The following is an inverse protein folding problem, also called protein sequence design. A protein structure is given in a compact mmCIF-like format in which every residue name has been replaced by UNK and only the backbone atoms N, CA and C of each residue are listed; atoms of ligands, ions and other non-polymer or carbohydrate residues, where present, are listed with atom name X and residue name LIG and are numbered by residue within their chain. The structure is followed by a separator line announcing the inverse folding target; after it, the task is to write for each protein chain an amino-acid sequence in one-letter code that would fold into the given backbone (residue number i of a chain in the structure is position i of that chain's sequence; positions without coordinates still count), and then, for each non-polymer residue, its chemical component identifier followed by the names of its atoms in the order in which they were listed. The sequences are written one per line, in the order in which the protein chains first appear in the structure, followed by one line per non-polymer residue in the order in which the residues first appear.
data_IF_111800011309
#
_entry.id   IF_111800011309
#
_cell.length_a   1.000
_cell.length_b   1.000
_cell.length_c   1.000
_cell.angle_alpha   90.00
_cell.angle_beta   90.00
_cell.angle_gamma   90.00
#
_symmetry.space_group_name_H-M   'P 1'
#
loop_
_entity.id
_entity.type
_entity.pdbx_description
1 polymer ?
#
# COMPACT_ATOMS: atom_id res chain seq x y z
N UNK A 1 -2.27 11.69 -0.34
CA UNK A 1 -2.86 12.01 1.09
C UNK A 1 -2.57 10.58 1.76
N UNK A 2 -2.14 10.43 2.80
CA UNK A 2 -2.51 9.17 3.97
C UNK A 2 -3.03 9.74 4.65
N UNK A 3 -3.94 8.67 5.54
CA UNK A 3 -4.46 8.78 6.84
C UNK A 3 -4.93 7.85 7.29
N UNK A 4 -4.58 7.77 8.79
CA UNK A 4 -4.98 6.77 9.73
C UNK A 4 -5.81 6.80 11.18
N UNK A 5 -6.90 5.92 11.50
CA UNK A 5 -7.22 5.85 12.33
C UNK A 5 -6.63 6.12 13.49
N UNK A 6 -7.24 6.22 15.23
CA UNK A 6 -6.76 6.06 16.30
C UNK A 6 -7.01 4.40 16.47
N UNK A 7 -6.21 3.80 17.32
CA UNK A 7 -6.32 2.53 17.36
C UNK A 7 -7.62 2.46 18.30
N UNK A 8 -8.63 1.25 17.58
CA UNK A 8 -9.81 0.98 18.39
C UNK A 8 -9.69 -0.67 19.07
N UNK A 9 -10.52 -1.05 19.88
CA UNK A 9 -10.14 -2.03 20.62
C UNK A 9 -11.64 -2.99 20.13
N UNK A 10 -11.47 -4.26 19.43
CA UNK A 10 -12.65 -5.07 19.63
C UNK A 10 -12.03 -6.41 20.23
N UNK A 11 -12.81 -6.87 21.40
CA UNK A 11 -12.32 -7.81 22.40
C UNK A 11 -10.86 -7.50 22.48
N UNK A 12 -10.27 -8.34 22.43
CA UNK A 12 -8.96 -8.52 22.81
C UNK A 12 -8.10 -8.16 21.72
N UNK A 13 -8.62 -7.63 20.68
CA UNK A 13 -8.04 -7.14 19.33
C UNK A 13 -7.73 -5.76 19.35
N UNK A 14 -6.71 -4.79 19.19
CA UNK A 14 -6.41 -3.79 19.11
C UNK A 14 -6.37 -3.70 17.38
N UNK A 15 -7.17 -2.99 16.23
CA UNK A 15 -7.12 -2.94 15.46
C UNK A 15 -7.23 -0.85 14.88
N UNK A 16 -6.40 -1.25 13.79
CA UNK A 16 -6.40 0.57 12.90
C UNK A 16 -6.68 0.65 11.68
N UNK A 17 -6.79 1.39 10.58
CA UNK A 17 -7.37 1.03 9.90
C UNK A 17 -6.67 2.30 8.62
N UNK A 18 -5.29 2.22 8.12
CA UNK A 18 -5.15 2.94 7.30
C UNK A 18 -5.88 3.16 5.73
N UNK A 19 -5.53 4.42 5.17
CA UNK A 19 -6.14 5.11 3.85
C UNK A 19 -5.33 5.58 3.02
N UNK A 20 -5.09 5.38 1.93
CA UNK A 20 -3.97 6.09 1.58
C UNK A 20 -4.91 5.99 -0.53
N UNK A 21 -4.61 7.58 -0.87
CA UNK A 21 -5.37 8.13 -1.77
C UNK A 21 -3.87 8.71 -2.70
N UNK A 22 -3.35 8.43 -3.58
CA UNK A 22 -2.89 8.42 -4.64
C UNK A 22 -3.43 9.48 -6.23
N UNK A 23 -3.18 10.50 -6.33
CA UNK A 23 -3.71 10.89 -8.00
C UNK A 23 -2.63 11.45 -8.34
N UNK A 24 -2.16 11.32 -9.62
CA UNK A 24 -1.24 11.90 -10.41
C UNK A 24 -1.64 11.94 -11.97
N UNK A 25 -1.30 13.27 -12.23
CA UNK A 25 -2.11 13.71 -13.58
C UNK A 25 -0.61 14.36 -14.34
N UNK A 26 -0.46 13.66 -15.17
CA UNK A 26 0.84 14.48 -16.52
C UNK A 26 -0.29 15.79 -17.28
N UNK A 27 0.09 16.44 -17.36
CA UNK A 27 -0.31 17.73 -17.95
C UNK A 27 0.78 17.65 -19.58
N UNK A 28 0.31 17.67 -20.60
CA UNK A 28 1.64 18.00 -21.86
C UNK A 28 2.52 16.67 -21.44
N UNK A 29 2.62 15.90 -21.34
CA UNK A 29 3.75 14.71 -21.97
C UNK A 29 3.69 14.37 -23.31
N UNK A 30 5.09 14.30 -23.17
CA UNK A 30 5.49 13.90 -25.05
C UNK A 30 5.14 12.15 -24.34
N UNK A 31 5.16 11.63 -25.85
CA UNK A 31 4.64 10.39 -25.98
C UNK A 31 5.81 9.63 -25.49
N UNK A 32 6.67 9.50 -24.79
CA UNK A 32 8.00 9.01 -24.35
C UNK A 32 7.59 7.42 -23.40
N UNK A 33 7.98 6.40 -23.97
CA UNK A 33 7.72 5.15 -23.01
C UNK A 33 8.17 5.22 -21.74
N UNK A 34 9.41 6.02 -21.35
CA UNK A 34 9.77 6.31 -20.42
C UNK A 34 8.90 6.81 -19.05
N UNK A 35 7.96 7.52 -20.24
CA UNK A 35 7.34 8.64 -18.66
C UNK A 35 5.61 8.40 -18.83
N UNK A 36 5.26 6.92 -19.11
CA UNK A 36 3.94 6.48 -18.82
C UNK A 36 4.20 6.56 -17.84
N UNK A 37 2.75 6.47 -16.93
CA UNK A 37 2.37 6.08 -15.46
C UNK A 37 1.70 4.15 -15.53
N UNK A 38 2.35 3.58 -14.62
CA UNK A 38 1.80 2.71 -14.68
C UNK A 38 0.76 2.44 -13.24
N UNK A 39 0.00 1.56 -12.76
CA UNK A 39 -0.89 1.30 -11.35
C UNK A 39 -0.05 0.80 -10.48
N UNK A 40 1.56 -0.26 -10.52
CA UNK A 40 2.51 -0.32 -10.05
C UNK A 40 3.09 0.60 -9.12
N UNK A 41 3.91 -0.56 -8.26
CA UNK A 41 4.85 0.31 -7.44
C UNK A 41 4.50 1.08 -5.95
N UNK A 42 5.09 1.70 -5.87
CA UNK A 42 4.75 2.59 -4.10
C UNK A 42 3.51 3.77 -4.33
N UNK A 43 3.38 4.13 -5.31
CA UNK A 43 2.17 4.74 -5.35
C UNK A 43 1.06 4.10 -6.18
N UNK A 44 1.01 3.06 -6.68
CA UNK A 44 0.19 2.19 -7.19
C UNK A 44 -0.52 0.97 -6.20
N UNK A 45 -0.74 0.38 -6.83
CA UNK A 45 -1.55 -1.31 -6.14
C UNK A 45 -0.55 -1.88 -6.00
N UNK A 46 0.03 -2.42 -4.37
CA UNK A 46 1.05 -3.37 -4.78
C UNK A 46 1.05 -5.05 -4.99
N UNK A 47 1.98 -4.99 -5.50
CA UNK A 47 2.16 -6.35 -6.73
C UNK A 47 1.86 -5.96 -7.69
N UNK A 48 0.86 -5.14 -8.16
CA UNK A 48 0.38 -5.06 -9.35
C UNK A 48 1.25 -5.12 -10.72
N UNK A 49 1.43 -5.74 -11.68
CA UNK A 49 2.84 -5.75 -12.53
C UNK A 49 2.01 -6.17 -13.55
N UNK A 50 1.72 -5.20 -14.64
CA UNK A 50 1.03 -5.31 -15.91
C UNK A 50 2.51 -4.19 -16.78
N UNK A 51 2.53 -4.56 -18.07
CA UNK A 51 3.02 -3.73 -18.81
C UNK A 51 2.37 -3.27 -19.82
N UNK A 52 0.51 -4.01 -20.33
CA UNK A 52 -0.28 -3.38 -20.64
C UNK A 52 -1.42 -2.20 -20.31
N UNK A 53 -1.10 -1.54 -18.93
CA UNK A 53 -1.90 -0.96 -18.32
C UNK A 53 -0.97 0.14 -17.66
N UNK A 54 -0.92 1.55 -19.03
CA UNK A 54 -0.54 2.22 -18.57
C UNK A 54 -1.37 3.59 -19.63
N UNK A 55 -0.85 4.73 -18.51
CA UNK A 55 -1.53 6.44 -19.19
C UNK A 55 -0.80 7.54 -18.51
N UNK A 56 -1.63 8.64 -18.80
CA UNK A 56 -0.92 10.23 -18.58
C UNK A 56 -1.86 10.31 -16.88
N UNK A 57 -3.00 9.48 -16.95
CA UNK A 57 -3.48 10.00 -15.63
C UNK A 57 -3.92 8.61 -14.41
N UNK A 58 -3.44 8.88 -13.38
CA UNK A 58 -3.38 7.61 -12.24
C UNK A 58 -3.92 8.49 -11.09
N UNK A 59 -5.12 7.54 -10.78
CA UNK A 59 -5.87 7.40 -9.20
C UNK A 59 -6.14 6.10 -8.29
N UNK A 60 -5.17 5.71 -7.20
CA UNK A 60 -4.79 4.84 -6.83
C UNK A 60 -5.43 4.84 -5.03
N UNK A 61 -6.52 4.30 -5.14
CA UNK A 61 -6.86 4.28 -3.70
C UNK A 61 -6.74 3.19 -2.66
N UNK A 62 -5.57 2.84 -1.61
CA UNK A 62 -5.48 1.43 -0.59
C UNK A 62 -6.29 1.78 0.69
N UNK A 63 -6.65 0.89 0.98
CA UNK A 63 -6.92 0.62 2.36
C UNK A 63 -6.42 -0.62 3.02
N UNK A 64 -6.24 -0.92 3.90
CA UNK A 64 -5.88 -1.50 4.99
C UNK A 64 -6.54 -1.63 6.53
N UNK A 65 -7.08 -2.61 6.75
CA UNK A 65 -7.01 -2.85 8.43
C UNK A 65 -5.77 -3.63 8.73
N UNK A 66 -5.68 -3.34 9.90
CA UNK A 66 -3.97 -3.98 10.69
C UNK A 66 -4.61 -4.29 12.42
N UNK A 67 -4.31 -5.32 12.07
CA UNK A 67 -4.70 -6.03 14.10
C UNK A 67 -3.37 -5.89 14.40
N UNK A 68 -3.59 -5.48 15.73
CA UNK A 68 -2.12 -5.85 16.50
C UNK A 68 -2.95 -6.93 17.89
N UNK A 69 -2.19 -7.85 17.88
CA UNK A 69 -2.34 -9.08 19.53
C UNK A 69 -1.43 -8.94 20.28
N UNK A 70 -1.53 -8.53 21.15
CA UNK A 70 -1.12 -8.55 22.54
C UNK A 70 -0.61 -9.76 22.61
N UNK A 71 0.21 -10.15 22.10
CA UNK A 71 0.62 -11.67 22.24
C UNK A 71 2.10 -11.86 21.25
N UNK A 72 3.25 -12.23 21.77
CA UNK A 72 4.74 -12.37 21.69
C UNK A 72 4.57 -13.90 21.61
N UNK A 73 5.16 -14.82 20.78
CA UNK A 73 5.69 -15.57 20.72
C UNK A 73 7.64 -15.81 20.11
N UNK A 74 8.31 -15.86 21.56
CA UNK A 74 10.01 -16.20 21.34
C UNK A 74 10.44 -14.52 20.58
N UNK A 75 9.72 -13.88 21.27
CA UNK A 75 10.00 -11.82 20.75
C UNK A 75 9.15 -12.10 19.57
N UNK A 76 8.83 -12.63 18.80
CA UNK A 76 7.98 -12.46 17.38
C UNK A 76 6.86 -11.99 17.66
N UNK A 77 6.24 -10.83 17.29
CA UNK A 77 5.08 -10.49 16.95
C UNK A 77 4.14 -10.21 15.96
N UNK A 78 2.86 -11.24 15.92
CA UNK A 78 2.55 -10.93 14.70
C UNK A 78 1.30 -10.32 14.75
N UNK A 79 1.34 -9.56 13.50
CA UNK A 79 0.08 -8.23 13.41
C UNK A 79 -0.67 -9.07 12.00
N UNK A 80 -2.09 -9.44 11.99
CA UNK A 80 -2.00 -10.09 11.09
C UNK A 80 -3.36 -8.61 10.01
N UNK A 81 -3.11 -8.55 8.69
CA UNK A 81 -3.78 -7.67 8.19
C UNK A 81 -4.69 -7.85 7.24
N UNK A 82 -5.82 -7.18 6.77
CA UNK A 82 -6.08 -7.69 5.04
C UNK A 82 -6.10 -5.80 4.43
N UNK A 83 -6.00 -5.94 3.25
CA UNK A 83 -6.24 -5.11 2.34
C UNK A 83 -7.01 -5.13 1.01
N UNK A 84 -7.51 -4.15 0.40
CA UNK A 84 -8.36 -3.57 -0.57
C UNK A 84 -7.77 -2.66 -1.19
N UNK A 85 -7.43 -2.61 -2.46
CA UNK A 85 -6.80 -1.53 -3.67
C UNK A 85 -7.36 -1.51 -4.83
N UNK A 86 -7.76 -0.36 -5.29
CA UNK A 86 -8.42 0.15 -6.19
C UNK A 86 -7.94 0.76 -7.02
N UNK A 87 -7.53 1.02 -8.58
CA UNK A 87 -7.01 2.23 -8.96
C UNK A 87 -7.43 2.23 -10.55
N UNK A 88 -7.45 3.34 -11.28
CA UNK A 88 -8.36 3.86 -12.10
C UNK A 88 -6.75 4.40 -13.03
N UNK A 89 -6.52 4.00 -14.58
CA UNK A 89 -5.51 4.55 -15.41
C UNK A 89 -6.44 5.01 -16.25
N UNK A 90 -6.02 6.40 -16.85
CA UNK A 90 -6.04 6.49 -18.02
C UNK A 90 -5.03 7.52 -19.09
N UNK A 91 -5.62 8.03 -20.26
CA UNK A 91 -4.93 8.99 -21.27
C UNK A 91 -6.05 10.54 -21.54
N UNK A 92 -5.30 11.07 -21.55
CA UNK A 92 -5.87 12.53 -22.10
C UNK A 92 -6.59 12.36 -23.61
N UNK A 93 -7.74 12.95 -23.68
CA UNK A 93 -8.66 13.88 -22.89
C UNK A 93 -9.45 12.84 -21.75
N UNK A 94 -9.68 11.77 -21.67
CA UNK A 94 -10.46 10.96 -21.42
C UNK A 94 -10.86 10.99 -19.63
N UNK A 95 -12.35 11.47 -18.86
CA UNK A 95 -12.23 11.12 -17.59
C UNK A 95 -11.49 9.90 -17.26
N UNK A 96 -10.82 10.12 -15.75
CA UNK A 96 -10.26 8.97 -14.83
C UNK A 96 -11.58 7.66 -14.56
N UNK A 97 -12.23 8.02 -14.37
CA UNK A 97 -13.49 6.44 -14.50
C UNK A 97 -14.59 6.53 -15.86
N UNK A 98 -13.45 6.39 -16.87
CA UNK A 98 -14.26 5.86 -18.58
C UNK A 98 -13.11 4.18 -18.36
N UNK A 99 -12.07 3.98 -17.87
CA UNK A 99 -11.56 2.71 -18.04
C UNK A 99 -11.80 2.19 -16.69
N UNK A 100 -11.88 1.02 -17.00
CA UNK A 100 -11.38 -0.48 -15.78
C UNK A 100 -11.15 -0.04 -14.87
N UNK A 101 -11.62 -0.64 -13.79
CA UNK A 101 -11.20 -0.51 -12.34
C UNK A 101 -10.10 -1.46 -12.43
N UNK A 102 -8.90 -1.21 -11.75
CA UNK A 102 -8.15 -2.37 -11.43
C UNK A 102 -8.03 -2.76 -9.94
N UNK A 103 -8.64 -3.76 -9.43
CA UNK A 103 -8.61 -4.35 -7.69
C UNK A 103 -7.71 -5.44 -7.51
N UNK A 104 -7.33 -5.14 -6.42
CA UNK A 104 -6.47 -6.29 -5.08
C UNK A 104 -7.39 -6.24 -4.13
N UNK A 105 -7.53 -7.86 -3.77
CA UNK A 105 -7.78 -8.44 -2.08
C UNK A 105 -6.06 -8.71 -2.03
N UNK A 106 -5.81 -8.26 -0.51
CA UNK A 106 -4.86 -8.55 0.33
C UNK A 106 -4.73 -9.10 1.26
N UNK A 107 -4.39 -10.19 1.88
CA UNK A 107 -4.23 -10.59 3.55
C UNK A 107 -2.95 -10.93 3.92
N UNK A 108 -2.58 -10.58 4.62
CA UNK A 108 -1.05 -11.06 5.26
C UNK A 108 -0.86 -11.03 6.75
N UNK A 109 0.25 -10.94 7.08
CA UNK A 109 1.05 -10.59 8.93
C UNK A 109 1.68 -9.96 8.46
N UNK A 110 2.25 -8.92 9.23
CA UNK A 110 3.65 -7.95 9.61
C UNK A 110 4.04 -8.46 10.48
N UNK A 111 4.90 -8.95 10.34
CA UNK A 111 6.09 -10.21 11.67
C UNK A 111 6.95 -8.60 12.00
N UNK A 112 6.89 -8.61 13.39
CA UNK A 112 8.27 -7.85 13.80
C UNK A 112 8.86 -8.66 15.16
N UNK A 113 10.24 -8.80 15.52
CA UNK A 113 11.14 -8.80 16.27
C UNK A 113 11.68 -8.00 17.08
N UNK A 114 11.17 -8.12 19.20
CA UNK A 114 12.30 -6.78 19.74
C UNK A 114 13.87 -7.21 19.95
N UNK A 115 14.03 -8.19 19.58
CA UNK A 115 15.32 -8.74 19.62
C UNK A 115 16.80 -8.40 18.16
N UNK A 116 15.78 -8.65 17.17
CA UNK A 116 16.62 -8.28 15.60
C UNK A 116 16.64 -6.53 15.76
N UNK A 117 17.52 -6.21 15.13
CA UNK A 117 18.09 -4.97 14.40
C UNK A 117 17.24 -4.83 13.30
N UNK A 118 16.18 -6.02 12.89
CA UNK A 118 16.06 -6.50 11.33
C UNK A 118 14.40 -5.32 11.45
N UNK A 119 14.53 -4.99 9.91
CA UNK A 119 12.54 -4.01 9.82
C UNK A 119 12.02 -5.27 9.89
N UNK A 120 10.68 -4.65 9.94
CA UNK A 120 9.55 -5.40 9.87
C UNK A 120 9.35 -6.42 8.91
N UNK A 121 9.10 -7.89 8.51
CA UNK A 121 8.89 -8.55 7.88
C UNK A 121 7.15 -8.90 7.42
N UNK A 122 6.78 -8.29 6.07
CA UNK A 122 5.53 -8.43 5.47
C UNK A 122 5.35 -9.52 4.55
N UNK A 123 4.73 -10.49 4.76
CA UNK A 123 4.73 -11.81 4.09
C UNK A 123 2.77 -11.20 3.93
N UNK A 124 2.24 -11.71 2.47
CA UNK A 124 1.34 -11.25 2.30
C UNK A 124 0.47 -11.49 0.94
N UNK A 125 -0.46 -12.33 0.98
CA UNK A 125 -1.25 -13.48 -0.54
C UNK A 125 -1.99 -12.16 -1.13
N UNK A 126 -1.99 -11.76 -2.24
CA UNK A 126 -3.15 -10.92 -2.85
C UNK A 126 -3.27 -11.86 -4.45
N UNK A 127 -4.63 -11.42 -4.70
CA UNK A 127 -5.67 -11.71 -5.42
C UNK A 127 -5.89 -10.98 -6.42
N UNK A 128 -5.82 -10.42 -7.39
CA UNK A 128 -6.19 -9.85 -8.43
C UNK A 128 -7.28 -10.44 -9.51
N UNK A 129 -7.94 -9.98 -9.93
CA UNK A 129 -9.37 -10.42 -10.30
C UNK A 129 -9.26 -10.57 -11.64
N UNK A 130 -8.59 -9.40 -12.22
CA UNK A 130 -8.14 -8.87 -13.74
C UNK A 130 -7.02 -8.31 -13.37
N UNK A 131 -5.60 -8.74 -14.06
CA UNK A 131 -4.26 -8.18 -14.43
C UNK A 131 -3.79 -8.63 -15.90
N UNK A 132 -4.05 -7.30 -16.65
CA UNK A 132 -4.05 -7.36 -18.31
C UNK A 132 -2.21 -7.82 -18.37
N UNK A 133 -2.19 -8.75 -19.63
CA UNK A 133 -1.23 -9.23 -19.70
C UNK A 133 -0.59 -10.70 -19.01
N UNK A 134 -1.21 -10.79 -17.83
CA UNK A 134 -0.89 -12.11 -17.13
C UNK A 134 -2.27 -12.65 -16.89
N UNK A 135 -3.36 -12.78 -16.95
CA UNK A 135 -4.60 -12.88 -16.80
C UNK A 135 -5.77 -12.64 -16.13
N UNK A 136 -6.78 -13.65 -15.51
CA UNK A 136 -7.91 -13.66 -14.73
C UNK A 136 -7.49 -14.18 -13.40
N UNK A 137 -7.85 -13.98 -12.21
CA UNK A 137 -7.80 -14.16 -10.78
C UNK A 137 -6.44 -14.88 -10.82
N UNK A 138 -5.31 -13.88 -10.87
CA UNK A 138 -3.81 -14.20 -10.97
C UNK A 138 -3.71 -14.08 -8.79
N UNK A 139 -2.84 -15.03 -8.28
CA UNK A 139 -2.79 -14.67 -6.99
C UNK A 139 -1.37 -14.94 -6.50
N UNK A 140 -0.56 -14.03 -5.88
CA UNK A 140 0.41 -13.62 -5.94
C UNK A 140 1.11 -13.92 -4.18
N UNK A 141 1.59 -14.34 -3.93
CA UNK A 141 2.71 -14.07 -2.80
C UNK A 141 3.93 -13.24 -2.67
N UNK A 142 3.84 -12.46 -2.03
CA UNK A 142 5.04 -11.23 -2.07
C UNK A 142 5.45 -11.32 0.10
N UNK A 143 6.99 -11.44 0.17
CA UNK A 143 7.38 -10.95 1.40
C UNK A 143 8.42 -9.85 0.95
N UNK A 144 8.27 -8.79 1.98
CA UNK A 144 9.07 -7.72 1.65
C UNK A 144 9.18 -7.48 2.91
N UNK A 145 10.56 -6.34 3.02
CA UNK A 145 10.56 -5.96 4.53
C UNK A 145 10.75 -4.67 4.68
N UNK A 146 9.84 -3.97 3.63
CA UNK A 146 8.97 -2.61 3.93
C UNK A 146 7.63 -2.57 4.11
N UNK A 147 7.12 -1.62 5.05
CA UNK A 147 5.75 -1.41 5.31
C UNK A 147 5.29 -0.15 3.87
N UNK A 148 3.90 -0.47 3.20
CA UNK A 148 3.25 -0.06 2.14
C UNK A 148 3.10 1.33 2.80
N UNK A 149 2.69 1.02 4.50
CA UNK A 149 2.34 2.23 5.20
C UNK A 149 3.56 2.95 6.09
N UNK A 150 4.61 3.69 5.93
CA UNK A 150 5.70 3.72 6.65
C UNK A 150 5.14 5.00 7.70
N UNK A 151 5.35 4.32 8.73
CA UNK A 151 5.31 5.40 10.19
C UNK A 151 6.14 6.45 9.61
N UNK A 152 7.86 6.23 9.54
CA UNK A 152 8.53 6.71 9.93
C UNK A 152 8.65 8.21 8.94
N UNK A 153 7.36 8.32 7.51
CA UNK A 153 7.01 9.84 6.93
C UNK A 153 6.39 10.48 7.90
N UNK A 154 5.69 10.19 9.04
CA UNK A 154 5.43 10.99 9.88
C UNK A 154 6.38 10.60 11.44
N UNK A 155 7.66 11.40 11.25
CA UNK A 155 8.23 11.64 12.55
C UNK A 155 8.02 13.03 12.73
N UNK A 156 7.12 12.75 13.72
CA UNK A 156 6.97 14.54 14.35
C UNK A 156 7.73 14.91 15.35
N UNK A 157 9.09 14.81 14.90
CA UNK A 157 10.18 15.26 15.38
C UNK A 157 9.87 16.00 16.56
N UNK A 158 9.90 15.48 18.06
CA UNK A 158 9.78 16.30 18.77
C UNK A 158 10.62 17.55 18.85
N UNK A 159 10.43 18.80 19.17
CA UNK A 159 11.42 19.91 18.54
C UNK A 159 12.40 19.68 19.65
N UNK A 160 13.44 19.26 19.06
CA UNK A 160 14.64 19.22 20.54
C UNK A 160 14.99 20.28 21.20
N UNK A 161 14.48 20.82 22.22
CA UNK A 161 14.66 21.62 23.24
C UNK A 161 16.31 22.00 23.11
N UNK A 162 16.56 22.87 23.10
CA UNK A 162 18.36 23.37 23.45
C UNK A 162 17.83 24.27 23.78
N UNK A 163 18.24 23.99 25.66
CA UNK A 163 18.59 24.22 26.46
C UNK A 163 19.80 25.18 26.54
N UNK A 164 19.70 26.14 26.18
CA UNK A 164 20.52 27.19 26.46
C UNK A 164 21.35 27.50 27.71
N UNK A 165 22.70 27.23 27.75
CA UNK A 165 24.01 27.53 28.74
C UNK A 165 24.56 28.41 28.91
#
# INVERSE_FOLDING_TARGET
GTYFTPIFHFGNWYLRQFVKTNMTVGINREDIITDRLNLGGYYGIDGFRSEEVYGTRKFVFNFQTQSYVPFSWLGFRMSPFIAFDIGFIGEEPDPFFKNDAYTRFGFGFLISNDYFVFENIRLSFSLFPNMPGQGENIMQFNGNFDNLFRLDEYNFREPHILEYR
#
